data_IF_938672207187
#
_entry.id   IF_938672207187
#
_cell.length_a   1.000
_cell.length_b   1.000
_cell.length_c   1.000
_cell.angle_alpha   90.00
_cell.angle_beta   90.00
_cell.angle_gamma   90.00
#
_symmetry.space_group_name_H-M   'P 1'
#
loop_
_entity.id
_entity.type
_entity.pdbx_description
1 polymer ?
#
# COMPACT_ATOMS: atom_id res chain seq x y z
N UNK A 1 -13.17 -7.14 6.85
CA UNK A 1 -13.03 -7.36 5.95
C UNK A 1 -13.79 -8.52 4.47
N UNK A 2 -14.46 -8.29 3.57
CA UNK A 2 -15.08 -8.92 3.01
C UNK A 2 -14.74 -9.64 2.03
N UNK A 3 -14.92 -11.07 1.60
CA UNK A 3 -13.74 -11.93 1.07
C UNK A 3 -13.53 -11.14 -1.05
N UNK A 4 -14.51 -10.12 -1.42
CA UNK A 4 -15.42 -9.34 -2.36
C UNK A 4 -14.05 -8.43 -2.25
N UNK A 5 -13.69 -7.86 -1.51
CA UNK A 5 -12.34 -6.52 -1.04
C UNK A 5 -11.26 -7.76 -1.73
N UNK A 6 -10.74 -8.52 -1.24
CA UNK A 6 -9.65 -9.23 -0.96
C UNK A 6 -9.99 -9.79 -2.69
N UNK A 7 -11.12 -10.14 -3.22
CA UNK A 7 -10.95 -10.58 -5.12
C UNK A 7 -10.48 -9.34 -5.40
N UNK A 8 -11.10 -8.25 -5.69
CA UNK A 8 -10.73 -7.14 -6.04
C UNK A 8 -9.27 -6.34 -6.07
N UNK A 9 -8.59 -6.79 -4.77
CA UNK A 9 -7.37 -6.20 -4.44
C UNK A 9 -6.37 -7.14 -5.43
N UNK A 10 -6.84 -8.65 -5.31
CA UNK A 10 -5.79 -9.85 -6.29
C UNK A 10 -6.12 -9.51 -7.79
N UNK A 11 -7.30 -9.06 -7.93
CA UNK A 11 -7.44 -8.64 -9.39
C UNK A 11 -6.58 -7.44 -10.02
N UNK A 12 -6.33 -6.17 -9.17
CA UNK A 12 -5.90 -5.27 -9.47
C UNK A 12 -4.16 -5.25 -9.07
N UNK A 13 -3.71 -6.13 -8.11
CA UNK A 13 -2.40 -7.04 -8.08
C UNK A 13 -1.58 -7.87 -9.65
N UNK A 14 -2.55 -8.83 -10.15
CA UNK A 14 -2.05 -9.26 -10.72
C UNK A 14 -1.94 -8.34 -11.47
N UNK A 15 -3.07 -7.35 -12.54
CA UNK A 15 -2.64 -6.20 -13.06
C UNK A 15 -1.74 -5.43 -13.03
N UNK A 16 -1.23 -4.71 -11.83
CA UNK A 16 -0.42 -3.49 -11.81
C UNK A 16 0.80 -4.32 -11.92
N UNK A 17 0.72 -5.20 -10.96
CA UNK A 17 2.59 -5.67 -10.84
C UNK A 17 3.00 -7.23 -11.65
N UNK A 18 1.70 -7.58 -12.47
CA UNK A 18 2.02 -8.50 -13.67
C UNK A 18 2.37 -9.88 -12.87
N UNK A 19 1.62 -9.86 -11.88
CA UNK A 19 1.53 -11.30 -10.76
C UNK A 19 0.83 -12.58 -11.38
N UNK A 20 0.91 -13.70 -11.33
CA UNK A 20 -0.01 -14.52 -11.50
C UNK A 20 -1.13 -14.23 -10.48
N UNK A 21 -2.16 -14.73 -11.03
CA UNK A 21 -3.12 -15.20 -9.97
C UNK A 21 -3.20 -15.56 -8.19
N UNK A 22 -2.30 -16.44 -8.33
CA UNK A 22 -1.68 -16.95 -7.23
C UNK A 22 -0.95 -16.40 -6.42
N UNK A 23 -0.21 -15.91 -7.02
CA UNK A 23 0.79 -14.92 -6.60
C UNK A 23 -0.34 -13.57 -6.39
N UNK A 24 -0.72 -13.18 -6.74
CA UNK A 24 -1.45 -11.97 -6.64
C UNK A 24 -2.42 -12.62 -5.22
N UNK A 25 -3.07 -12.82 -5.21
CA UNK A 25 -4.12 -13.76 -3.86
C UNK A 25 -3.09 -13.88 -2.57
N UNK A 26 -2.14 -14.52 -2.57
CA UNK A 26 -1.16 -14.45 -1.65
C UNK A 26 -0.90 -12.90 -1.35
N UNK A 27 -0.40 -12.03 -2.20
CA UNK A 27 -0.25 -10.81 -1.71
C UNK A 27 -0.92 -9.63 -1.01
N UNK A 28 -2.12 -10.38 -2.14
CA UNK A 28 -3.56 -9.46 -1.47
C UNK A 28 -3.72 -9.90 -0.05
N UNK A 29 -3.60 -11.27 -0.05
CA UNK A 29 -3.93 -11.98 1.55
C UNK A 29 -2.71 -11.01 2.82
N UNK A 30 -1.49 -10.97 2.06
CA UNK A 30 -0.29 -10.57 3.23
C UNK A 30 -0.67 -8.97 3.40
N UNK A 31 -1.41 -8.40 2.40
CA UNK A 31 -1.63 -6.38 2.12
C UNK A 31 -2.35 -6.59 3.22
N UNK A 32 -4.27 -7.24 3.09
CA UNK A 32 -4.56 -7.05 3.89
C UNK A 32 -4.46 -7.57 5.43
N UNK A 33 -3.55 -8.53 5.76
CA UNK A 33 -3.09 -9.08 6.83
C UNK A 33 -1.92 -7.56 8.02
N UNK A 34 -1.33 -7.26 7.00
CA UNK A 34 -0.31 -5.92 7.57
C UNK A 34 -0.58 -4.78 7.55
N UNK A 35 -2.04 -4.85 6.89
CA UNK A 35 -2.49 -3.23 6.67
C UNK A 35 -3.06 -2.55 8.04
N UNK A 36 -2.05 -1.43 8.58
CA UNK A 36 -2.61 -0.98 9.78
C UNK A 36 -4.22 -0.08 9.42
N UNK A 37 -4.90 -0.22 11.17
CA UNK A 37 -5.93 0.66 10.75
C UNK A 37 -6.50 1.49 9.99
N UNK A 38 -5.52 2.60 10.34
CA UNK A 38 -5.24 3.79 9.63
C UNK A 38 -5.51 3.70 8.44
N UNK A 39 -4.78 2.74 7.32
CA UNK A 39 -4.66 2.67 6.08
C UNK A 39 -5.63 1.81 5.40
N UNK A 40 -6.41 1.19 6.07
CA UNK A 40 -7.40 0.27 5.35
C UNK A 40 -8.15 1.24 4.23
N UNK A 41 -9.01 2.50 4.60
CA UNK A 41 -9.51 3.00 3.82
C UNK A 41 -8.65 3.06 2.27
N UNK A 42 -7.64 3.57 2.55
CA UNK A 42 -6.83 3.72 1.51
C UNK A 42 -6.69 2.24 0.94
N UNK A 43 -6.76 1.33 1.50
CA UNK A 43 -6.59 -0.36 0.67
C UNK A 43 -8.13 -0.07 0.08
N UNK A 44 -9.26 -0.08 0.92
CA UNK A 44 -10.25 -0.33 -0.13
C UNK A 44 -10.86 0.80 -1.39
N UNK A 45 -9.89 1.80 -1.13
CA UNK A 45 -10.25 3.09 -2.19
C UNK A 45 -9.21 2.24 -3.24
N UNK A 46 -7.97 2.06 -2.97
CA UNK A 46 -6.96 0.98 -4.28
C UNK A 46 -7.54 -0.12 -4.50
N UNK A 47 -8.47 -0.92 -3.90
CA UNK A 47 -8.84 -2.09 -4.35
C UNK A 47 -9.97 -1.88 -5.38
N UNK A 48 -10.36 -0.51 -5.31
CA UNK A 48 -11.80 -0.20 -5.65
C UNK A 48 -11.22 0.73 -7.25
N UNK A 49 -10.25 1.26 -6.99
CA UNK A 49 -10.04 2.14 -8.13
C UNK A 49 -10.20 3.33 -7.87
N UNK A 50 -10.49 3.91 -6.44
CA UNK A 50 -11.25 5.10 -6.21
C UNK A 50 -9.72 5.85 -6.03
N UNK A 51 -10.15 7.27 -6.00
CA UNK A 51 -8.90 8.57 -6.01
C UNK A 51 -8.21 8.26 -4.01
N UNK A 52 -7.19 8.00 -3.60
CA UNK A 52 -6.63 8.02 -2.45
C UNK A 52 -7.05 8.96 -1.56
N UNK A 53 -7.67 8.94 -0.70
CA UNK A 53 -7.77 10.08 0.75
C UNK A 53 -6.11 10.51 1.19
N UNK A 54 -6.52 11.41 1.03
CA UNK A 54 -4.99 11.90 2.17
C UNK A 54 -5.03 11.21 3.11
N UNK A 55 -4.79 10.25 4.07
CA UNK A 55 -4.66 10.12 5.29
C UNK A 55 -3.12 10.56 6.00
N UNK A 56 -2.99 11.83 6.88
CA UNK A 56 -1.77 12.24 7.21
C UNK A 56 -1.36 11.11 8.30
N UNK A 57 -0.21 11.18 8.75
CA UNK A 57 0.43 10.22 9.45
C UNK A 57 1.80 10.79 9.84
N UNK A 58 1.70 11.75 10.67
CA UNK A 58 3.16 12.03 11.25
C UNK A 58 3.71 13.19 9.56
N UNK A 59 2.76 13.58 9.61
CA UNK A 59 3.60 14.15 7.88
C UNK A 59 3.36 13.50 6.73
N UNK A 60 2.88 11.97 6.71
CA UNK A 60 3.30 11.48 5.48
C UNK A 60 2.16 11.04 5.50
N UNK A 61 1.57 10.59 4.05
CA UNK A 61 0.63 9.94 2.90
C UNK A 61 0.82 8.89 2.33
N UNK A 62 -0.28 8.05 1.79
CA UNK A 62 0.31 7.11 0.47
C UNK A 62 0.26 7.65 -0.55
N UNK A 63 -0.88 8.96 -0.80
CA UNK A 63 -0.34 10.02 -2.11
C UNK A 63 1.02 10.29 -2.16
N UNK A 64 1.52 11.03 -1.05
CA UNK A 64 2.65 11.77 -0.98
C UNK A 64 3.58 11.02 -0.78
N UNK A 65 3.54 9.62 -0.82
CA UNK A 65 4.94 8.68 -1.01
C UNK A 65 4.92 8.31 -2.44
N UNK A 66 3.43 8.12 -3.22
CA UNK A 66 3.48 7.87 -4.43
C UNK A 66 4.18 9.31 -5.41
N UNK A 67 3.40 10.28 -4.82
CA UNK A 67 4.11 11.55 -5.57
C UNK A 67 5.43 11.61 -5.23
N UNK A 68 6.24 11.40 -4.13
CA UNK A 68 7.49 11.58 -4.05
C UNK A 68 8.67 10.84 -4.50
N UNK A 69 8.04 9.54 -4.85
CA UNK A 69 9.06 7.91 -5.74
C UNK A 69 8.07 8.56 -6.68
N UNK A 70 7.78 9.18 -7.62
CA UNK A 70 7.50 9.19 -9.02
C UNK A 70 7.30 7.82 -9.49
N UNK A 71 6.53 7.15 -8.32
CA UNK A 71 5.88 5.82 -8.68
C UNK A 71 4.33 5.08 -8.80
N UNK A 72 3.66 4.50 -9.05
CA UNK A 72 2.30 4.00 -9.13
C UNK A 72 2.64 2.59 -7.69
N UNK A 73 3.34 2.27 -7.63
CA UNK A 73 3.76 1.53 -6.25
C UNK A 73 2.59 1.97 -5.08
N UNK A 74 1.63 1.11 -4.99
CA UNK A 74 0.93 1.41 -4.07
C UNK A 74 1.30 0.74 -2.65
N UNK A 75 1.83 -1.10 -3.28
CA UNK A 75 1.90 -1.82 -2.04
C UNK A 75 3.23 -1.51 -1.25
N UNK A 76 4.34 -0.94 -1.93
CA UNK A 76 5.63 -0.49 -1.19
C UNK A 76 5.02 0.77 -0.74
N UNK A 77 4.26 1.57 -0.67
CA UNK A 77 3.73 3.09 0.15
C UNK A 77 3.32 2.95 1.28
N UNK A 78 2.44 2.05 1.12
CA UNK A 78 2.11 0.94 2.20
C UNK A 78 2.66 0.30 3.27
N UNK A 79 3.76 -0.68 2.25
CA UNK A 79 4.46 -1.25 3.48
C UNK A 79 5.64 -0.23 4.35
N UNK A 80 5.69 0.82 3.53
CA UNK A 80 7.09 1.95 4.46
C UNK A 80 5.91 2.46 5.07
N UNK A 81 4.67 3.25 5.34
CA UNK A 81 3.83 3.26 6.28
C UNK A 81 3.91 2.54 7.50
N UNK A 82 3.37 1.48 7.22
CA UNK A 82 3.28 -0.36 7.99
C UNK A 82 4.34 0.18 9.01
N UNK A 83 5.52 0.16 8.56
CA UNK A 83 6.45 0.10 8.94
C UNK A 83 7.32 1.35 10.06
N UNK A 84 6.72 2.21 9.29
CA UNK A 84 6.89 4.03 9.97
C UNK A 84 6.11 3.61 11.29
N UNK A 85 4.96 3.09 11.20
CA UNK A 85 3.53 2.86 12.40
C UNK A 85 4.00 1.70 13.38
N UNK A 86 4.63 1.20 13.07
CA UNK A 86 4.69 -0.68 14.20
C UNK A 86 5.92 -1.07 13.69
N UNK A 87 6.81 -0.48 13.50
CA UNK A 87 8.03 -0.85 14.03
C UNK A 87 8.93 0.14 13.66
N UNK A 88 10.38 0.00 12.99
CA UNK A 88 11.21 0.73 12.91
C UNK A 88 11.23 2.51 12.33
N UNK A 89 10.81 3.30 13.07
CA UNK A 89 10.82 4.68 12.38
C UNK A 89 11.90 5.06 11.83
N UNK A 90 12.71 4.80 11.84
CA UNK A 90 13.87 5.49 11.24
C UNK A 90 14.43 4.50 10.48
N UNK A 91 14.52 3.41 10.49
CA UNK A 91 14.17 2.59 9.17
C UNK A 91 13.51 3.01 7.96
N UNK A 92 12.44 3.08 8.36
CA UNK A 92 10.83 3.37 7.54
C UNK A 92 11.31 4.89 6.92
N UNK A 93 11.78 5.85 7.52
CA UNK A 93 11.79 6.72 7.01
C UNK A 93 13.30 7.37 5.91
N UNK A 94 14.14 6.51 6.47
CA UNK A 94 15.59 6.29 5.25
C UNK A 94 15.00 5.66 4.16
N UNK A 95 13.42 4.48 4.32
CA UNK A 95 12.84 3.82 2.97
C UNK A 95 12.45 4.95 2.23
N UNK A 96 11.37 6.22 2.78
CA UNK A 96 10.62 6.93 2.10
C UNK A 96 11.63 7.68 1.64
N UNK A 97 12.71 8.24 1.87
CA UNK A 97 13.40 9.54 1.35
C UNK A 97 14.62 8.83 0.23
N UNK A 98 14.74 7.50 0.32
CA UNK A 98 15.47 7.03 -0.87
C UNK A 98 14.51 7.36 -2.14
N UNK A 99 14.85 8.22 -2.77
CA UNK A 99 14.46 8.41 -4.19
C UNK A 99 15.36 7.53 -4.86
N UNK A 100 14.90 6.63 -5.70
CA UNK A 100 15.94 5.88 -6.57
C UNK A 100 16.17 6.92 -7.46
N UNK A 101 17.75 7.18 -7.53
CA UNK A 101 18.47 8.48 -8.26
C UNK A 101 18.34 7.66 -9.50
#
# INVERSE_FOLDING_TARGET
MTAELQAKLAARISREYFLSEDAAKKQAQEAVQHCPDLLQKNLEQWAAGEPLTEISIDGYSVPMLLALWHSPDFLGAMEVLAEYLTGDRDKAERRIWRTRR
#
